data_IF_360731493248
#
_entry.id   IF_360731493248
#
_cell.length_a   1.000
_cell.length_b   1.000
_cell.length_c   1.000
_cell.angle_alpha   90.00
_cell.angle_beta   90.00
_cell.angle_gamma   90.00
#
_symmetry.space_group_name_H-M   'P 1'
#
loop_
_entity.id
_entity.type
_entity.pdbx_description
1 polymer ?
#
# COMPACT_ATOMS: atom_id res chain seq x y z
N UNK A 1 -38.27 -22.01 6.59
CA UNK A 1 -37.05 -22.34 5.86
C UNK A 1 -35.75 -21.61 6.83
N UNK A 2 -34.83 -23.14 7.16
CA UNK A 2 -33.64 -22.41 7.98
C UNK A 2 -32.70 -22.19 7.18
N UNK A 3 -32.44 -20.80 7.03
CA UNK A 3 -30.78 -20.04 6.33
C UNK A 3 -30.35 -20.94 6.73
N UNK A 4 -29.49 -21.42 6.00
CA UNK A 4 -27.81 -22.57 6.59
C UNK A 4 -27.33 -21.44 6.25
N UNK A 5 -26.81 -21.21 7.87
CA UNK A 5 -25.14 -20.47 8.27
C UNK A 5 -24.00 -21.53 8.28
N UNK A 6 -23.43 -21.43 6.90
CA UNK A 6 -22.13 -22.54 6.87
C UNK A 6 -21.15 -21.29 6.85
N UNK A 7 -20.01 -22.13 8.21
CA UNK A 7 -19.11 -21.20 8.09
C UNK A 7 -17.65 -21.74 7.58
N UNK A 8 -17.44 -21.36 6.24
CA UNK A 8 -16.00 -21.45 5.54
C UNK A 8 -14.88 -20.39 6.18
N UNK A 9 -13.55 -20.90 6.30
CA UNK A 9 -12.79 -20.09 6.62
C UNK A 9 -13.32 -18.87 7.69
N UNK A 10 -14.01 -19.08 8.78
CA UNK A 10 -14.16 -18.15 9.75
C UNK A 10 -15.25 -17.05 9.07
N UNK A 11 -15.52 -17.27 7.69
CA UNK A 11 -16.82 -16.37 7.30
C UNK A 11 -18.24 -16.72 7.71
N UNK A 12 -19.19 -16.03 7.93
CA UNK A 12 -20.60 -16.38 8.02
C UNK A 12 -21.20 -16.26 7.09
N UNK A 13 -22.07 -16.66 6.37
CA UNK A 13 -22.46 -16.98 4.99
C UNK A 13 -23.98 -16.40 5.36
N UNK A 14 -24.64 -15.51 4.88
CA UNK A 14 -26.02 -15.22 5.25
C UNK A 14 -26.81 -15.48 3.35
N UNK A 15 -27.48 -16.19 3.41
CA UNK A 15 -28.19 -16.92 2.13
C UNK A 15 -29.72 -16.17 1.94
N UNK A 16 -30.37 -16.11 0.45
CA UNK A 16 -31.84 -15.89 0.30
C UNK A 16 -32.64 -15.17 1.59
N UNK A 17 -31.60 -14.09 2.11
CA UNK A 17 -32.67 -13.52 3.13
C UNK A 17 -33.28 -12.15 2.43
N UNK A 18 -33.93 -11.86 2.69
CA UNK A 18 -34.88 -10.17 2.57
C UNK A 18 -34.75 -8.85 3.71
N UNK A 19 -34.40 -8.15 3.25
CA UNK A 19 -34.30 -6.94 4.14
C UNK A 19 -34.89 -5.88 3.59
N UNK A 20 -36.26 -5.28 4.33
CA UNK A 20 -37.29 -4.30 3.78
C UNK A 20 -37.29 -3.20 4.61
N UNK A 21 -37.22 -1.61 4.64
CA UNK A 21 -37.05 -0.87 5.20
C UNK A 21 -36.16 -0.95 6.50
N UNK A 22 -34.93 -1.59 6.56
CA UNK A 22 -34.11 -1.66 7.47
C UNK A 22 -33.05 -0.82 7.75
N UNK A 23 -33.03 -0.25 9.05
CA UNK A 23 -31.70 0.94 9.19
C UNK A 23 -30.73 0.47 9.24
N UNK A 24 -29.52 0.21 9.40
CA UNK A 24 -28.26 -0.20 10.06
C UNK A 24 -27.52 1.04 10.02
N UNK A 25 -27.59 1.28 11.62
CA UNK A 25 -26.78 2.65 11.92
C UNK A 25 -25.50 2.32 12.97
N UNK A 26 -24.77 3.15 12.77
CA UNK A 26 -23.57 2.60 13.52
C UNK A 26 -22.95 1.66 13.95
N UNK A 27 -22.89 0.81 13.39
CA UNK A 27 -22.67 -0.90 13.34
C UNK A 27 -21.17 -1.38 12.63
N UNK A 28 -20.72 -2.80 12.98
CA UNK A 28 -19.50 -3.13 12.60
C UNK A 28 -19.92 -4.37 12.14
N UNK A 29 -20.17 -4.52 10.90
CA UNK A 29 -19.81 -5.83 10.20
C UNK A 29 -18.96 -6.74 9.74
N UNK A 30 -18.10 -7.91 10.60
CA UNK A 30 -16.79 -8.93 10.87
C UNK A 30 -17.08 -9.95 9.94
N UNK A 31 -16.70 -10.22 8.87
CA UNK A 31 -16.44 -11.66 8.70
C UNK A 31 -17.96 -12.39 7.95
N UNK A 32 -18.97 -11.11 7.48
CA UNK A 32 -19.71 -11.78 6.70
C UNK A 32 -19.97 -12.03 5.43
N UNK A 33 -20.98 -12.91 4.70
CA UNK A 33 -21.35 -12.89 3.33
C UNK A 33 -22.27 -12.83 3.17
N UNK A 34 -23.16 -11.52 2.34
CA UNK A 34 -24.53 -11.83 2.08
C UNK A 34 -24.70 -12.41 0.71
N UNK A 35 -25.79 -13.31 0.21
CA UNK A 35 -25.65 -14.32 -0.78
C UNK A 35 -26.47 -14.67 -1.17
N UNK A 36 -27.20 -14.08 -2.30
CA UNK A 36 -28.88 -14.26 -3.21
C UNK A 36 -29.50 -13.33 -2.88
N UNK A 37 -29.43 -12.56 -1.60
CA UNK A 37 -30.43 -11.75 -0.88
C UNK A 37 -30.60 -10.21 -1.12
N UNK A 38 -32.01 -9.90 -0.94
CA UNK A 38 -32.32 -8.79 -1.32
C UNK A 38 -32.38 -7.47 -0.24
N UNK A 39 -32.15 -6.39 -0.47
CA UNK A 39 -31.97 -5.06 0.16
C UNK A 39 -32.65 -4.09 -0.63
N UNK A 40 -34.25 -3.75 -0.34
CA UNK A 40 -34.97 -2.90 -0.23
C UNK A 40 -35.15 -1.84 0.81
N UNK A 41 -35.43 -0.39 0.17
CA UNK A 41 -35.44 0.19 0.93
C UNK A 41 -34.41 0.58 1.88
N UNK A 42 -33.21 0.43 2.43
CA UNK A 42 -32.78 0.27 3.16
C UNK A 42 -31.67 1.54 3.43
N UNK A 43 -31.22 1.37 4.71
CA UNK A 43 -30.71 2.69 4.71
C UNK A 43 -29.24 2.07 5.99
N UNK A 44 -28.60 2.67 5.13
CA UNK A 44 -26.68 2.18 5.68
C UNK A 44 -25.96 3.47 6.19
N UNK A 45 -25.86 3.78 7.79
CA UNK A 45 -25.10 5.15 8.15
C UNK A 45 -24.30 4.52 9.41
N UNK A 46 -22.88 4.89 9.12
CA UNK A 46 -21.37 4.55 9.59
C UNK A 46 -21.46 3.60 10.06
N UNK A 47 -21.56 2.56 8.73
CA UNK A 47 -21.50 1.27 9.13
C UNK A 47 -19.55 1.22 8.31
N UNK A 48 -19.17 -0.09 9.47
CA UNK A 48 -18.04 -0.45 8.81
C UNK A 48 -18.11 -1.88 8.80
N UNK A 49 -17.37 -2.20 7.61
CA UNK A 49 -17.45 -3.68 7.29
C UNK A 49 -15.94 -4.55 6.78
N UNK A 50 -15.79 -5.16 7.73
CA UNK A 50 -14.05 -6.04 7.85
C UNK A 50 -14.37 -7.07 7.38
N UNK A 51 -13.59 -7.82 5.63
CA UNK A 51 -14.14 -9.14 5.32
C UNK A 51 -15.38 -9.72 5.16
N UNK A 52 -16.31 -8.58 5.01
CA UNK A 52 -17.18 -8.91 4.44
C UNK A 52 -17.94 -8.21 3.21
N UNK A 53 -18.92 -9.33 2.44
CA UNK A 53 -19.09 -8.55 1.35
C UNK A 53 -20.54 -9.15 0.74
N UNK A 54 -21.38 -8.80 -0.71
CA UNK A 54 -22.92 -9.03 -0.73
C UNK A 54 -22.36 -9.39 -1.91
N UNK A 55 -22.36 -11.11 -2.11
CA UNK A 55 -22.25 -11.16 -3.54
C UNK A 55 -23.99 -11.77 -4.29
N UNK A 56 -24.25 -11.72 -5.29
CA UNK A 56 -25.42 -12.01 -6.19
C UNK A 56 -26.86 -11.65 -5.46
N UNK A 57 -26.70 -10.51 -5.19
CA UNK A 57 -27.23 -9.82 -4.19
C UNK A 57 -28.22 -8.86 -4.70
N UNK A 58 -29.55 -7.75 -4.89
CA UNK A 58 -30.22 -7.22 -5.58
C UNK A 58 -29.94 -6.03 -4.21
N UNK A 59 -29.74 -4.76 -4.56
CA UNK A 59 -30.01 -3.66 -3.75
C UNK A 59 -31.10 -2.91 -4.58
N UNK A 60 -32.05 -2.68 -3.93
CA UNK A 60 -33.02 -1.16 -4.38
C UNK A 60 -33.27 -0.52 -3.66
N UNK A 61 -32.76 0.92 -3.67
CA UNK A 61 -34.11 2.17 -3.18
C UNK A 61 -33.08 2.20 -1.93
N UNK A 62 -31.61 2.14 -2.10
CA UNK A 62 -31.00 1.96 -0.46
C UNK A 62 -29.88 3.01 -0.69
N UNK A 63 -29.59 3.47 0.65
CA UNK A 63 -28.78 4.58 1.17
C UNK A 63 -27.41 4.08 1.78
N UNK A 64 -26.56 4.37 1.09
CA UNK A 64 -25.26 4.11 1.76
C UNK A 64 -24.38 5.65 2.25
N UNK A 65 -24.99 5.87 3.59
CA UNK A 65 -24.08 7.34 4.12
C UNK A 65 -22.87 6.98 5.30
N UNK A 66 -21.82 7.82 4.31
CA UNK A 66 -20.69 7.31 6.08
C UNK A 66 -20.31 5.96 5.87
N UNK A 67 -20.22 5.17 5.35
CA UNK A 67 -19.39 3.81 5.13
C UNK A 67 -18.49 3.42 3.94
N UNK A 68 -17.84 2.49 4.50
CA UNK A 68 -17.08 1.92 4.04
C UNK A 68 -17.15 0.45 2.97
N UNK A 69 -18.62 0.72 2.49
CA UNK A 69 -18.89 0.11 1.87
C UNK A 69 -19.34 0.73 0.47
N UNK A 70 -17.83 -0.07 -0.40
CA UNK A 70 -17.57 0.38 -1.57
C UNK A 70 -18.43 -0.20 -3.08
N UNK A 71 -18.84 0.18 -3.89
CA UNK A 71 -18.97 -0.70 -5.02
C UNK A 71 -18.37 -1.26 -5.89
N UNK A 72 -17.54 -1.43 -6.00
CA UNK A 72 -16.24 -1.98 -6.66
C UNK A 72 -15.85 -2.79 -6.55
N UNK A 73 -15.90 -2.96 -4.53
CA UNK A 73 -14.92 -4.28 -3.73
C UNK A 73 -16.07 -4.71 -2.89
N UNK A 74 -16.77 -4.28 -2.51
CA UNK A 74 -17.77 -5.14 -1.63
C UNK A 74 -18.50 -5.80 -2.18
N UNK A 75 -19.38 -5.36 -3.43
CA UNK A 75 -20.37 -6.41 -4.09
C UNK A 75 -19.79 -6.59 -5.19
N UNK A 76 -20.43 -8.38 -5.34
CA UNK A 76 -19.39 -8.80 -7.25
C UNK A 76 -21.17 -9.43 -6.99
N UNK A 77 -21.20 -9.40 -8.79
CA UNK A 77 -21.68 -9.79 -9.30
C UNK A 77 -23.55 -9.50 -8.43
N UNK A 78 -23.67 -8.13 -7.97
CA UNK A 78 -24.94 -7.09 -7.68
C UNK A 78 -25.80 -6.58 -8.29
N UNK A 79 -26.60 -6.93 -8.39
CA UNK A 79 -27.41 -5.64 -9.00
C UNK A 79 -28.02 -4.78 -8.38
N UNK A 80 -27.63 -3.21 -8.92
CA UNK A 80 -27.79 -1.93 -8.23
C UNK A 80 -29.13 -1.14 -8.89
N UNK A 81 -30.30 -0.93 -8.14
CA UNK A 81 -31.26 0.07 -8.52
C UNK A 81 -31.56 1.01 -7.94
N UNK A 82 -31.40 2.58 -7.96
CA UNK A 82 -31.65 3.83 -7.29
C UNK A 82 -30.57 3.52 -5.89
N UNK A 83 -29.65 3.20 -5.94
CA UNK A 83 -28.32 3.15 -4.95
C UNK A 83 -27.82 4.20 -4.81
N UNK A 84 -27.55 4.64 -3.75
CA UNK A 84 -27.03 6.26 -3.56
C UNK A 84 -25.41 6.08 -2.51
N UNK A 85 -24.23 6.61 -2.43
CA UNK A 85 -23.70 6.17 -1.50
C UNK A 85 -22.80 7.72 -1.48
N UNK A 86 -22.84 8.34 -0.21
CA UNK A 86 -22.84 9.58 0.15
C UNK A 86 -21.47 9.66 1.07
N UNK A 87 -20.69 10.08 1.34
CA UNK A 87 -19.74 10.32 2.29
C UNK A 87 -18.81 9.21 1.97
N UNK A 88 -18.85 8.14 1.36
CA UNK A 88 -18.06 7.27 1.90
C UNK A 88 -16.78 7.21 1.67
N UNK A 89 -16.39 6.78 3.30
CA UNK A 89 -15.34 6.45 4.18
C UNK A 89 -13.96 5.64 3.27
N UNK A 90 -13.30 6.69 2.76
CA UNK A 90 -12.14 5.68 1.55
C UNK A 90 -11.35 5.51 2.74
N UNK A 91 -11.53 3.67 2.71
CA UNK A 91 -9.90 3.31 3.67
C UNK A 91 -9.29 3.65 2.18
N UNK A 92 -7.67 3.93 3.08
CA UNK A 92 -6.70 3.69 2.52
C UNK A 92 -6.25 2.43 1.78
N UNK A 93 -6.94 1.56 0.80
CA UNK A 93 -6.47 0.81 0.14
C UNK A 93 -4.92 0.74 -0.12
N UNK A 94 -4.14 0.07 0.74
CA UNK A 94 -3.04 -0.79 0.90
C UNK A 94 -3.87 -2.16 0.62
N UNK A 95 -4.87 -2.92 -0.09
CA UNK A 95 -5.48 -3.73 -0.15
C UNK A 95 -4.63 -4.44 -1.56
N UNK A 96 -3.00 -5.23 -0.32
CA UNK A 96 -2.60 -6.27 -1.62
C UNK A 96 -1.91 -7.14 -0.40
N UNK A 97 -3.05 -8.31 -0.11
CA UNK A 97 -2.74 -9.40 0.64
C UNK A 97 -1.54 -9.57 1.93
N UNK A 98 -2.30 -9.58 2.75
CA UNK A 98 -1.81 -9.91 4.46
C UNK A 98 -0.58 -11.24 3.97
N UNK A 99 -0.04 -11.79 3.19
CA UNK A 99 1.00 -12.16 2.98
C UNK A 99 1.99 -11.60 2.37
N UNK A 100 1.91 -10.65 1.59
CA UNK A 100 2.81 -10.22 0.40
C UNK A 100 2.96 -8.91 1.40
N UNK A 101 3.02 -8.10 2.37
CA UNK A 101 3.16 -6.81 3.21
C UNK A 101 4.42 -7.35 3.89
N UNK A 102 4.83 -8.70 4.06
CA UNK A 102 6.26 -9.21 5.14
C UNK A 102 7.03 -9.10 4.02
N UNK A 103 6.67 -9.34 2.59
CA UNK A 103 7.52 -9.61 1.36
C UNK A 103 7.91 -8.60 0.76
N UNK A 104 7.30 -7.57 0.46
CA UNK A 104 7.33 -6.39 0.11
C UNK A 104 8.40 -5.24 1.28
N UNK A 105 8.33 -5.15 2.70
CA UNK A 105 9.09 -4.98 3.28
C UNK A 105 10.09 -5.58 3.18
N UNK A 106 10.07 -6.96 3.47
CA UNK A 106 11.54 -7.68 3.28
C UNK A 106 12.31 -7.64 1.71
N UNK A 107 11.96 -7.42 0.71
CA UNK A 107 12.43 -7.34 -0.44
C UNK A 107 12.89 -5.73 -0.37
N UNK A 108 12.33 -4.84 -0.28
CA UNK A 108 12.63 -3.36 0.29
C UNK A 108 13.75 -3.24 1.18
N UNK A 109 13.68 -4.42 2.40
CA UNK A 109 14.98 -4.23 3.17
C UNK A 109 16.33 -4.95 2.65
N UNK A 110 15.97 -5.95 1.80
CA UNK A 110 17.28 -6.25 1.26
C UNK A 110 17.26 -5.63 0.14
N UNK A 111 16.89 -4.69 -0.12
CA UNK A 111 17.69 -4.18 -1.71
C UNK A 111 18.34 -2.95 -0.61
N UNK A 112 17.78 -2.81 0.52
CA UNK A 112 18.54 -1.60 1.07
C UNK A 112 19.85 -2.31 1.61
N UNK A 113 19.71 -2.97 2.04
CA UNK A 113 21.06 -4.37 2.68
C UNK A 113 21.93 -4.29 1.55
N UNK A 114 21.24 -4.42 -0.06
CA UNK A 114 21.97 -5.18 -1.16
C UNK A 114 23.23 -3.73 -1.77
N UNK A 115 22.59 -2.30 -1.28
CA UNK A 115 23.65 -0.91 -1.52
C UNK A 115 24.61 -0.99 -0.78
N UNK A 116 24.66 -1.54 0.22
CA UNK A 116 25.20 -0.71 2.06
C UNK A 116 26.38 -1.14 1.19
N UNK A 117 27.24 -2.68 0.93
CA UNK A 117 28.70 -2.71 0.28
C UNK A 117 28.78 -2.05 -0.22
N UNK A 118 28.18 -1.55 -1.54
CA UNK A 118 28.31 -1.11 -2.47
C UNK A 118 28.65 0.65 -2.18
N UNK A 119 28.25 1.53 -1.19
CA UNK A 119 28.51 2.21 -0.54
C UNK A 119 29.18 2.74 0.28
N UNK A 120 29.56 1.38 0.90
CA UNK A 120 30.86 1.40 1.57
C UNK A 120 32.13 1.00 0.51
N UNK A 121 32.25 0.01 -0.34
CA UNK A 121 33.39 0.12 -1.04
C UNK A 121 33.58 1.22 -1.60
N UNK A 122 32.46 2.06 -2.46
CA UNK A 122 32.55 3.08 -3.29
C UNK A 122 33.42 4.45 -2.12
N UNK A 123 33.36 4.66 -1.11
CA UNK A 123 33.60 5.29 0.08
C UNK A 123 35.06 4.96 0.38
N UNK A 124 35.23 3.68 0.40
CA UNK A 124 36.49 3.26 0.21
C UNK A 124 37.90 3.38 -0.28
N UNK A 125 36.76 2.92 -1.28
CA UNK A 125 37.79 3.35 -3.10
C UNK A 125 38.38 4.92 -2.99
N UNK A 126 37.52 5.62 -3.10
CA UNK A 126 37.41 7.18 -2.56
C UNK A 126 38.70 7.62 -1.70
N UNK A 127 38.50 7.01 -0.81
CA UNK A 127 39.62 7.99 0.54
C UNK A 127 40.86 6.80 -0.22
N UNK A 128 40.93 5.42 -0.41
CA UNK A 128 42.41 5.04 -1.27
C UNK A 128 42.88 5.60 -2.41
N UNK A 129 41.94 5.89 -3.44
CA UNK A 129 42.12 7.03 -4.65
C UNK A 129 42.51 8.10 -4.67
N UNK A 130 41.86 9.16 -3.89
CA UNK A 130 41.78 10.26 -3.42
C UNK A 130 42.95 10.54 -2.87
N UNK A 131 43.23 10.07 -1.58
CA UNK A 131 44.86 10.42 -1.20
C UNK A 131 46.03 10.14 -1.78
N UNK A 132 45.82 8.88 -3.06
CA UNK A 132 46.76 8.81 -3.73
C UNK A 132 46.82 9.67 -4.51
N UNK A 133 46.09 10.65 -4.92
CA UNK A 133 45.63 11.74 -5.94
C UNK A 133 46.51 12.81 -5.32
N UNK A 134 45.86 13.25 -4.01
CA UNK A 134 46.62 14.19 -3.42
C UNK A 134 48.16 14.33 -3.45
N UNK A 135 48.24 12.66 -3.10
CA UNK A 135 50.41 12.85 -3.23
C UNK A 135 50.91 12.86 -4.65
N UNK A 136 50.29 12.76 -5.29
CA UNK A 136 50.88 12.59 -6.79
C UNK A 136 51.22 13.85 -7.32
N UNK A 137 50.11 14.88 -7.01
CA UNK A 137 49.78 15.91 -7.85
C UNK A 137 50.79 16.61 -6.95
N UNK A 138 51.46 16.77 -5.29
CA UNK A 138 51.91 17.76 -4.49
C UNK A 138 53.37 17.38 -5.81
N UNK A 139 53.78 16.14 -5.94
CA UNK A 139 55.53 15.72 -6.54
C UNK A 139 55.44 16.88 -7.82
N UNK A 140 54.35 16.96 -9.03
CA UNK A 140 54.88 17.78 -10.00
C UNK A 140 55.13 19.12 -10.18
N UNK A 141 54.13 19.52 -9.20
CA UNK A 141 54.76 21.03 -8.31
C UNK A 141 55.81 21.31 -7.81
N UNK A 142 56.38 20.43 -6.90
CA UNK A 142 57.49 20.14 -6.98
C UNK A 142 58.84 20.08 -7.67
N UNK A 143 58.93 19.65 -8.85
CA UNK A 143 59.58 19.55 -9.44
C UNK A 143 59.31 20.79 -10.59
N UNK A 144 58.54 21.22 -10.87
CA UNK A 144 58.05 22.61 -11.87
C UNK A 144 58.71 23.77 -10.79
N UNK A 145 58.26 23.48 -9.62
CA UNK A 145 59.37 24.77 -9.04
C UNK A 145 60.80 24.79 -8.42
N UNK A 146 61.04 23.94 -8.66
CA UNK A 146 62.42 23.67 -8.57
C UNK A 146 63.14 23.72 -10.48
N UNK A 147 62.50 23.65 -11.18
CA UNK A 147 62.66 23.93 -12.85
C UNK A 147 63.12 25.56 -12.68
N UNK A 148 61.96 26.26 -12.37
CA UNK A 148 61.68 27.64 -12.40
C UNK A 148 63.05 28.53 -11.32
N UNK A 149 63.48 27.94 -10.51
CA UNK A 149 64.11 28.43 -9.45
C UNK A 149 65.68 28.40 -10.14
N UNK A 150 65.87 27.06 -10.50
CA UNK A 150 67.44 26.85 -10.94
C UNK A 150 67.28 27.52 -12.40
N UNK A 151 66.23 27.83 -13.35
CA UNK A 151 66.56 28.95 -14.67
C UNK A 151 67.15 30.55 -14.04
N UNK A 152 66.54 30.76 -12.69
CA UNK A 152 66.97 32.35 -12.75
C UNK A 152 68.14 32.25 -12.03
N UNK A 153 68.61 31.60 -11.34
CA UNK A 153 70.17 31.45 -10.54
C UNK A 153 71.12 31.27 -11.89
N UNK A 154 70.79 31.27 -13.47
CA UNK A 154 71.94 31.01 -14.35
C UNK A 154 71.68 32.15 -15.50
N UNK A 155 70.97 33.33 -14.66
CA UNK A 155 71.13 34.63 -15.46
C UNK A 155 70.91 35.93 -14.79
N UNK A 156 71.55 35.64 -13.62
CA UNK A 156 72.60 36.68 -13.20
C UNK A 156 74.25 36.47 -13.19
#
# INVERSE_FOLDING_TARGET
>A
MLSDVFTEAGLFSLKTLCYLLSRFMNIEIKSVKFEDSLFENCYFEDVRSTNTYFENCTIKNTVFYNTDLWEDSKFKDCRMENATFLHPKKGCHLNFQEENDVVIYMVSFLGSLATLPGNILSALFMDKIGRVKIIGEEREDTHVAQWENNQWNKTT
#
